data_IF_194753038446
#
_entry.id   IF_194753038446
#
_cell.length_a   1.000
_cell.length_b   1.000
_cell.length_c   1.000
_cell.angle_alpha   90.00
_cell.angle_beta   90.00
_cell.angle_gamma   90.00
#
_symmetry.space_group_name_H-M   'P 1'
#
loop_
_entity.id
_entity.type
_entity.pdbx_description
1 polymer ?
#
# COMPACT_ATOMS: atom_id res chain seq x y z
N UNK A 1 -1.57 7.24 -9.65
CA UNK A 1 -0.67 7.47 -10.77
C UNK A 1 0.80 6.96 -10.74
N UNK A 2 1.10 6.59 -12.09
CA UNK A 2 2.62 5.65 -12.75
C UNK A 2 3.57 6.89 -13.19
N UNK A 3 4.42 7.15 -12.44
CA UNK A 3 5.67 7.78 -12.83
C UNK A 3 6.62 7.10 -13.37
N UNK A 4 7.34 7.38 -14.63
CA UNK A 4 8.21 6.31 -15.11
C UNK A 4 9.34 6.91 -14.18
N UNK A 5 10.26 5.91 -14.14
CA UNK A 5 11.10 5.24 -13.05
C UNK A 5 12.77 5.33 -13.30
N UNK A 6 13.27 5.97 -14.34
CA UNK A 6 14.17 5.83 -15.50
C UNK A 6 15.05 4.87 -15.10
N UNK A 7 15.84 5.66 -13.87
CA UNK A 7 16.82 4.76 -13.10
C UNK A 7 16.65 3.97 -12.21
N UNK A 8 15.15 3.13 -11.95
CA UNK A 8 15.08 2.35 -10.96
C UNK A 8 15.71 0.84 -11.42
N UNK A 9 16.46 -0.02 -10.72
CA UNK A 9 16.37 -0.96 -11.09
C UNK A 9 16.51 -1.50 -9.51
N UNK A 10 16.31 -2.92 -9.29
CA UNK A 10 15.66 -3.68 -7.75
C UNK A 10 16.92 -3.86 -7.60
N UNK A 11 17.05 -3.51 -6.33
CA UNK A 11 18.37 -4.43 -5.71
C UNK A 11 17.99 -5.45 -5.19
N UNK A 12 17.24 -6.25 -4.90
CA UNK A 12 17.40 -7.83 -5.44
C UNK A 12 16.39 -8.57 -5.75
N UNK A 13 16.18 -8.85 -7.21
CA UNK A 13 15.43 -9.52 -8.27
C UNK A 13 14.38 -10.23 -7.52
N UNK A 14 14.96 -11.06 -6.51
CA UNK A 14 14.27 -12.06 -5.76
C UNK A 14 13.28 -11.36 -4.79
N UNK A 15 12.77 -10.43 -4.76
CA UNK A 15 12.03 -9.55 -3.90
C UNK A 15 10.56 -9.23 -4.97
N UNK A 16 10.92 -9.26 -6.59
CA UNK A 16 10.01 -9.03 -7.22
C UNK A 16 8.81 -9.87 -7.35
N UNK A 17 8.02 -9.63 -7.20
CA UNK A 17 6.37 -10.09 -6.88
C UNK A 17 5.86 -9.85 -8.24
N UNK A 18 4.90 -11.15 -9.03
CA UNK A 18 4.25 -11.40 -9.99
C UNK A 18 3.02 -10.83 -10.19
N UNK A 19 1.97 -10.73 -10.45
CA UNK A 19 0.08 -10.60 -10.76
C UNK A 19 -0.04 -10.34 -9.26
N UNK A 20 0.50 -9.28 -8.95
CA UNK A 20 -0.05 -8.65 -7.33
C UNK A 20 -0.90 -7.92 -7.63
N UNK A 21 -2.28 -7.86 -6.65
CA UNK A 21 -3.29 -7.51 -6.72
C UNK A 21 -2.66 -6.08 -6.14
N UNK A 22 -2.79 -4.37 -6.43
CA UNK A 22 -2.78 -3.08 -6.00
C UNK A 22 -4.12 -2.40 -6.01
N UNK A 23 -4.72 -2.24 -4.62
CA UNK A 23 -5.69 -1.36 -4.32
C UNK A 23 -5.56 0.37 -4.24
N UNK A 24 -6.30 0.81 -4.95
CA UNK A 24 -6.05 2.43 -5.05
C UNK A 24 -7.01 2.85 -3.71
N UNK A 25 -7.77 2.03 -2.91
CA UNK A 25 -8.57 2.24 -1.43
C UNK A 25 -9.39 0.95 -0.80
N UNK A 26 -10.34 1.21 -0.11
CA UNK A 26 -10.29 -0.64 0.79
C UNK A 26 -11.86 -0.90 0.15
N UNK A 27 -12.64 -0.21 -1.02
CA UNK A 27 -13.70 -0.81 -1.89
C UNK A 27 -12.99 -0.57 -2.78
N UNK A 28 -12.33 -0.24 -3.78
CA UNK A 28 -11.65 -0.60 -5.10
C UNK A 28 -11.67 -2.00 -5.64
N UNK A 29 -11.62 -2.23 -6.70
CA UNK A 29 -11.33 -3.29 -7.68
C UNK A 29 -9.76 -3.12 -7.99
N UNK A 30 -8.93 -4.29 -7.59
CA UNK A 30 -7.60 -4.28 -7.52
C UNK A 30 -6.92 -4.00 -9.06
N UNK A 31 -5.87 -3.56 -9.20
CA UNK A 31 -5.32 -3.35 -10.37
C UNK A 31 -4.21 -4.16 -10.62
N UNK A 32 -4.34 -5.59 -11.00
CA UNK A 32 -3.16 -6.67 -11.25
C UNK A 32 -2.27 -6.05 -11.85
N UNK A 33 -1.09 -6.64 -11.44
CA UNK A 33 0.00 -5.88 -11.42
C UNK A 33 1.16 -6.86 -11.97
N UNK A 34 1.97 -6.73 -13.29
CA UNK A 34 2.53 -7.85 -13.91
C UNK A 34 3.61 -7.91 -12.73
N UNK A 35 4.47 -7.17 -12.75
CA UNK A 35 5.68 -7.07 -11.83
C UNK A 35 5.49 -5.85 -10.48
N UNK A 36 6.15 -6.00 -9.43
CA UNK A 36 5.76 -5.58 -8.32
C UNK A 36 7.45 -5.38 -7.15
N UNK A 37 8.02 -4.34 -7.19
CA UNK A 37 8.95 -4.21 -6.32
C UNK A 37 8.37 -3.22 -5.22
N UNK A 38 8.26 -3.48 -3.86
CA UNK A 38 8.73 -2.44 -2.51
C UNK A 38 9.89 -1.78 -2.21
N UNK A 39 9.85 -0.57 -1.91
CA UNK A 39 11.44 -0.29 -1.21
C UNK A 39 11.18 0.26 -0.33
N UNK A 40 11.94 -0.01 0.66
CA UNK A 40 11.53 0.79 2.20
C UNK A 40 9.98 0.37 2.79
N UNK A 41 9.83 1.62 3.72
CA UNK A 41 8.79 1.49 4.24
C UNK A 41 8.92 1.09 5.52
N UNK A 42 7.99 1.54 6.53
CA UNK A 42 7.97 1.06 8.19
C UNK A 42 7.13 -0.21 7.95
N UNK A 43 7.60 -0.67 8.82
CA UNK A 43 6.14 -1.75 9.88
C UNK A 43 5.36 -1.48 10.44
N UNK A 44 3.95 -1.55 10.41
CA UNK A 44 2.83 -0.39 11.07
C UNK A 44 2.19 -1.88 11.62
N UNK A 45 1.31 -1.93 12.94
CA UNK A 45 0.68 -2.92 13.15
C UNK A 45 -1.09 -1.57 13.26
N UNK A 46 -1.96 -2.24 12.43
CA UNK A 46 -3.19 -1.68 12.03
C UNK A 46 -4.08 -2.88 13.29
N UNK A 47 -5.01 -1.98 13.01
CA UNK A 47 -6.47 -2.41 14.06
C UNK A 47 -7.69 -1.53 13.51
N UNK A 48 -9.22 -2.18 12.88
CA UNK A 48 -10.09 -1.34 12.98
C UNK A 48 -10.48 -0.52 13.66
N UNK A 49 -10.21 -0.49 14.52
CA UNK A 49 -10.97 0.08 16.17
C UNK A 49 -9.78 1.04 16.49
N UNK A 50 -8.67 0.15 17.10
CA UNK A 50 -8.08 0.89 17.89
C UNK A 50 -6.14 1.65 16.98
N UNK A 51 -6.51 0.94 15.74
CA UNK A 51 -5.43 1.60 15.47
C UNK A 51 -5.82 2.17 13.63
N UNK A 52 -6.46 2.38 12.99
CA UNK A 52 -6.83 2.53 11.59
C UNK A 52 -6.04 3.04 10.94
N UNK A 53 -5.19 3.91 11.68
CA UNK A 53 -3.90 4.19 10.34
C UNK A 53 -2.64 3.56 10.88
N UNK A 54 -2.63 2.77 11.58
CA UNK A 54 -1.52 2.01 11.76
C UNK A 54 -0.29 2.49 12.98
N UNK A 55 0.23 1.98 13.85
CA UNK A 55 0.78 2.34 15.29
C UNK A 55 2.18 1.09 15.13
N UNK A 56 3.13 1.86 15.47
CA UNK A 56 4.31 1.31 16.13
C UNK A 56 4.32 0.29 16.71
N UNK A 57 5.21 -0.67 16.87
CA UNK A 57 5.14 -2.28 18.00
C UNK A 57 5.17 -1.63 19.34
N UNK A 58 5.82 -0.70 19.85
CA UNK A 58 5.85 -0.26 20.89
C UNK A 58 4.16 0.32 21.38
N UNK A 59 3.38 1.10 20.45
CA UNK A 59 2.31 1.66 20.42
C UNK A 59 0.90 0.61 20.48
N UNK A 60 1.45 -0.41 19.64
CA UNK A 60 0.42 -1.40 19.80
C UNK A 60 0.61 -2.22 21.34
N UNK A 61 1.54 -2.20 21.40
CA UNK A 61 1.61 -3.57 23.21
C UNK A 61 0.93 -2.36 23.90
N UNK A 62 1.32 -1.06 24.51
CA UNK A 62 0.91 -0.34 25.03
C UNK A 62 -1.05 -0.26 24.69
N UNK A 63 -1.83 -0.24 23.79
CA UNK A 63 -3.29 -0.48 23.50
C UNK A 63 -3.34 -1.67 23.87
N UNK A 64 -2.80 -2.70 23.60
CA UNK A 64 -3.06 -4.06 24.55
C UNK A 64 -2.82 -4.30 25.83
N UNK A 65 -2.06 -3.70 26.33
CA UNK A 65 -2.01 -3.44 28.31
C UNK A 65 -3.17 -2.82 28.62
N UNK A 66 -3.29 -1.62 27.90
CA UNK A 66 -4.65 -0.53 28.38
C UNK A 66 -6.36 -1.04 28.14
N UNK A 67 -6.23 -2.10 27.60
CA UNK A 67 -7.20 -3.08 26.60
C UNK A 67 -7.10 -3.46 28.12
N UNK A 68 -6.39 -4.54 28.56
CA UNK A 68 -5.95 -5.63 29.35
C UNK A 68 -6.58 -4.96 30.94
N UNK A 69 -5.68 -4.04 31.19
CA UNK A 69 -6.16 -3.25 32.32
C UNK A 69 -7.54 -2.68 32.46
N UNK A 70 -8.42 -2.42 31.39
CA UNK A 70 -10.29 -2.03 31.23
C UNK A 70 -11.01 -3.19 31.27
N UNK A 71 -10.25 -4.57 31.72
CA UNK A 71 -10.77 -5.90 32.34
C UNK A 71 -11.31 -6.33 30.66
N UNK A 72 -10.77 -6.06 29.62
CA UNK A 72 -11.62 -6.46 28.30
C UNK A 72 -10.85 -8.12 27.93
N UNK A 73 -11.75 -8.60 27.99
CA UNK A 73 -11.54 -10.24 27.87
C UNK A 73 -11.26 -10.68 26.12
N UNK A 74 -11.90 -10.00 25.40
CA UNK A 74 -11.57 -10.15 24.05
C UNK A 74 -10.23 -10.24 23.55
N UNK A 75 -9.96 -11.29 23.02
CA UNK A 75 -8.44 -11.09 21.65
C UNK A 75 -8.76 -9.90 21.04
N UNK A 76 -7.71 -9.23 20.62
CA UNK A 76 -7.49 -8.48 20.18
C UNK A 76 -6.12 -8.73 19.44
N UNK A 77 -6.36 -8.51 17.87
CA UNK A 77 -5.23 -9.28 17.03
C UNK A 77 -5.21 -7.87 16.03
N UNK A 78 -3.66 -7.35 15.91
CA UNK A 78 -3.61 -6.22 15.05
C UNK A 78 -2.87 -7.25 13.64
N UNK A 79 -3.26 -6.69 11.96
CA UNK A 79 -2.76 -7.20 10.93
C UNK A 79 -1.36 -6.06 10.71
N UNK A 80 -0.26 -7.07 10.89
CA UNK A 80 0.95 -5.98 10.43
C UNK A 80 0.97 -5.82 9.06
N UNK A 81 1.84 -4.42 8.65
CA UNK A 81 1.39 -4.01 7.37
C UNK A 81 3.06 -3.22 6.86
N UNK A 82 2.80 -2.14 5.94
CA UNK A 82 3.61 -1.36 5.66
C UNK A 82 3.54 -0.16 5.12
N UNK A 83 3.84 0.62 5.73
CA UNK A 83 3.40 2.16 5.83
C UNK A 83 4.54 2.86 5.11
N UNK A 84 4.50 4.27 4.40
CA UNK A 84 5.00 4.71 3.21
C UNK A 84 6.57 4.32 2.70
N UNK A 85 6.21 2.83 2.32
CA UNK A 85 6.70 1.84 1.45
C UNK A 85 6.51 2.50 0.28
N UNK A 86 7.74 2.71 -1.47
CA UNK A 86 7.85 3.17 -2.27
C UNK A 86 7.21 1.65 -2.89
N UNK A 87 6.14 1.86 -3.96
CA UNK A 87 5.59 0.77 -4.63
C UNK A 87 6.33 1.09 -6.55
N UNK A 88 6.89 0.20 -7.15
CA UNK A 88 7.44 0.27 -8.40
C UNK A 88 6.86 -1.19 -9.16
N UNK A 89 6.30 -0.92 -9.99
CA UNK A 89 5.42 -1.81 -10.76
C UNK A 89 6.03 -1.49 -12.32
N UNK A 90 5.91 -3.07 -13.47
CA UNK A 90 6.28 -2.54 -14.37
C UNK A 90 4.86 -3.80 -15.40
N UNK A 91 5.26 -3.81 -16.74
CA UNK A 91 4.67 -4.82 -17.48
C UNK A 91 3.07 -4.75 -17.71
N UNK A 92 2.21 -4.91 -17.59
CA UNK A 92 0.67 -5.83 -17.97
C UNK A 92 0.31 -4.84 -16.64
N UNK A 93 -0.61 -4.07 -16.57
CA UNK A 93 -1.76 -3.73 -15.23
C UNK A 93 -2.96 -3.75 -15.79
N UNK A 94 -3.68 -4.56 -15.29
CA UNK A 94 -4.96 -5.24 -15.98
C UNK A 94 -6.23 -4.73 -14.84
N UNK A 95 -7.24 -4.38 -15.45
CA UNK A 95 -8.00 -3.61 -14.17
C UNK A 95 -9.98 -3.83 -15.32
N UNK A 96 -11.09 -4.40 -14.42
CA UNK A 96 -11.81 -4.53 -15.08
C UNK A 96 -12.82 -3.55 -15.74
N UNK A 97 -12.81 -2.21 -15.16
CA UNK A 97 -13.27 -1.21 -15.49
C UNK A 97 -12.49 -0.46 -16.81
N UNK A 98 -10.97 -1.02 -16.89
CA UNK A 98 -10.05 -0.24 -18.44
C UNK A 98 -9.23 -1.54 -18.73
N UNK A 99 -9.07 -0.76 -20.37
CA UNK A 99 -8.24 -1.63 -21.28
C UNK A 99 -6.90 -1.72 -20.35
N UNK A 100 -6.10 -3.22 -20.81
CA UNK A 100 -4.84 -3.45 -20.26
C UNK A 100 -3.89 -2.43 -20.48
N UNK A 101 -3.37 -1.94 -19.37
CA UNK A 101 -1.85 -0.86 -20.00
C UNK A 101 -1.08 -1.11 -19.81
N UNK A 102 0.33 -1.07 -20.47
CA UNK A 102 1.38 -1.82 -20.99
C UNK A 102 2.50 -0.47 -20.45
N UNK A 103 3.24 -0.96 -19.14
CA UNK A 103 4.14 -0.15 -18.72
C UNK A 103 5.58 -0.52 -19.58
N UNK A 104 6.20 0.22 -20.02
CA UNK A 104 7.81 -0.25 -20.40
C UNK A 104 8.74 0.72 -19.80
N UNK A 105 9.20 -0.66 -18.54
CA UNK A 105 10.10 -0.44 -17.71
C UNK A 105 9.39 0.23 -16.44
N UNK A 106 10.44 0.13 -14.83
CA UNK A 106 9.75 1.05 -13.56
C UNK A 106 9.13 1.94 -13.72
N UNK A 107 7.72 1.79 -12.88
CA UNK A 107 7.12 3.38 -12.57
C UNK A 107 6.63 3.13 -11.28
N UNK A 108 7.34 4.50 -10.62
CA UNK A 108 6.78 4.55 -9.36
C UNK A 108 5.47 4.97 -9.33
N UNK A 109 4.31 4.02 -8.38
CA UNK A 109 3.03 3.97 -8.05
C UNK A 109 2.92 5.16 -6.93
N UNK A 110 2.40 6.09 -7.30
CA UNK A 110 1.74 7.53 -6.56
C UNK A 110 0.36 6.68 -6.01
N UNK A 111 0.42 6.10 -4.82
CA UNK A 111 -0.95 6.06 -4.12
C UNK A 111 -1.17 7.57 -3.73
N UNK A 112 -2.69 7.58 -3.71
CA UNK A 112 -3.40 8.47 -3.41
C UNK A 112 -4.01 8.28 -1.91
N UNK A 113 -2.86 8.14 -0.99
CA UNK A 113 -3.30 7.60 0.33
C UNK A 113 -4.00 8.67 1.02
N UNK A 114 -4.86 9.09 1.09
CA UNK A 114 -5.43 9.72 2.27
C UNK A 114 -5.47 11.48 2.59
N UNK A 115 -7.23 11.92 2.68
CA UNK A 115 -7.19 13.31 3.22
C UNK A 115 -6.45 14.41 3.13
N UNK A 116 -5.59 14.59 2.68
CA UNK A 116 -4.48 15.52 2.12
C UNK A 116 -4.34 16.02 0.75
N UNK A 117 -5.12 16.06 0.17
CA UNK A 117 -5.26 16.87 -1.16
C UNK A 117 -6.49 17.92 -1.51
N UNK A 118 -6.35 18.46 -0.48
CA UNK A 118 -6.93 20.20 -1.18
C UNK A 118 -5.50 20.38 -2.34
N UNK A 119 -5.99 20.35 -3.34
CA UNK A 119 -5.93 21.00 -4.36
C UNK A 119 -4.31 20.25 -5.14
N UNK A 120 -4.69 19.36 -6.33
CA UNK A 120 -3.69 19.35 -7.61
C UNK A 120 -4.48 19.15 -8.44
N UNK A 121 -4.64 19.51 -9.52
CA UNK A 121 -5.77 19.42 -10.97
C UNK A 121 -4.89 18.60 -12.00
N UNK A 122 -4.13 17.60 -11.32
CA UNK A 122 -3.09 17.23 -12.48
C UNK A 122 -2.67 15.77 -12.22
N UNK A 123 -3.77 14.92 -11.63
CA UNK A 123 -4.11 13.57 -11.28
C UNK A 123 -4.94 12.96 -11.30
N UNK A 124 -6.10 13.27 -12.52
CA UNK A 124 -7.13 12.38 -12.90
C UNK A 124 -6.78 11.20 -13.42
N UNK A 125 -6.50 10.25 -13.01
CA UNK A 125 -5.92 8.86 -13.81
C UNK A 125 -7.49 8.43 -14.07
N UNK A 126 -7.48 8.39 -15.40
CA UNK A 126 -8.65 7.95 -16.07
C UNK A 126 -8.71 6.20 -16.12
N UNK A 127 -10.23 5.75 -15.61
CA UNK A 127 -10.49 4.20 -16.51
C UNK A 127 -11.07 5.05 -17.38
#
# INVERSE_FOLDING_TARGET
MFVKAEDFVPDNPNLIKRNEPIFRGGRSKPHICGEVYTVGGKEVYVHPTYAPNGVSYIEMVKIKQRLKEQDFSGIVNFDSSTRNARIYIRGKVKHPDHNTIHLLGWHWVLMNTGNESKASWASVFLD
#
